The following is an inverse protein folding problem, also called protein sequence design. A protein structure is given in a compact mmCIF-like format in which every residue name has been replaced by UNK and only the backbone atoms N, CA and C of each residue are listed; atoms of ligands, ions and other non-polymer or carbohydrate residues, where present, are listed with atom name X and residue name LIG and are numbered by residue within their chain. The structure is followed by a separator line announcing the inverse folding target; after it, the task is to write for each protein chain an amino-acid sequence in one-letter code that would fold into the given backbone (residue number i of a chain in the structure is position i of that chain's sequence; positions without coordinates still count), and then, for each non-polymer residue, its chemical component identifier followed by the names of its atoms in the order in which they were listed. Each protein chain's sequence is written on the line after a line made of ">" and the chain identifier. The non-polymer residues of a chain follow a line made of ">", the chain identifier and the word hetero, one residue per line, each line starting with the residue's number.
data_IF_338185172730
#
_entry.id   IF_338185172730
#
_cell.length_a   1.000
_cell.length_b   1.000
_cell.length_c   1.000
_cell.angle_alpha   90.00
_cell.angle_beta   90.00
_cell.angle_gamma   90.00
#
_symmetry.space_group_name_H-M   'P 1'
#
loop_
_entity.id
_entity.type
_entity.pdbx_description
1 polymer ?
#
# COMPACT_ATOMS: atom_id res chain seq x y z
N UNK A 1 37.49 17.73 -29.84
CA UNK A 1 36.68 18.19 -31.25
C UNK A 1 35.98 17.04 -31.68
N UNK A 2 34.72 16.50 -30.87
CA UNK A 2 33.79 15.75 -31.72
C UNK A 2 32.61 15.41 -30.84
N UNK A 3 32.00 16.73 -30.46
CA UNK A 3 30.70 16.51 -30.00
C UNK A 3 29.79 17.71 -30.80
N UNK A 4 30.45 18.68 -31.51
CA UNK A 4 29.31 19.29 -32.57
C UNK A 4 28.76 18.36 -33.94
N UNK A 5 29.60 17.58 -34.31
CA UNK A 5 29.16 16.59 -35.04
C UNK A 5 27.76 15.98 -34.89
N UNK A 6 27.51 15.23 -33.78
CA UNK A 6 26.59 14.28 -33.46
C UNK A 6 24.88 15.34 -32.68
N UNK A 7 25.27 16.71 -32.62
CA UNK A 7 24.44 17.61 -32.58
C UNK A 7 23.66 17.72 -33.77
N UNK A 8 24.60 18.27 -34.76
CA UNK A 8 24.06 18.45 -36.25
C UNK A 8 23.48 17.30 -37.17
N UNK A 9 23.59 16.50 -36.83
CA UNK A 9 22.99 15.43 -37.42
C UNK A 9 21.95 14.67 -36.31
N UNK A 10 21.50 14.67 -35.22
CA UNK A 10 20.11 14.92 -34.62
C UNK A 10 19.40 16.12 -35.12
N UNK A 11 20.01 17.00 -35.03
CA UNK A 11 19.22 18.49 -35.56
C UNK A 11 18.45 17.90 -36.91
N UNK A 12 19.27 17.34 -38.00
CA UNK A 12 18.92 17.11 -39.25
C UNK A 12 17.75 15.54 -39.41
N UNK A 13 18.43 15.03 -38.73
CA UNK A 13 16.85 13.98 -38.79
C UNK A 13 15.89 14.36 -37.83
N UNK A 14 15.67 15.36 -36.69
CA UNK A 14 14.68 15.61 -36.44
C UNK A 14 13.84 16.62 -37.47
N UNK A 15 14.59 17.75 -38.74
CA UNK A 15 13.71 17.94 -39.35
C UNK A 15 13.29 17.11 -40.73
N UNK A 16 13.72 16.14 -40.92
CA UNK A 16 13.74 15.17 -42.06
C UNK A 16 12.37 14.04 -41.28
N UNK A 17 11.75 14.01 -40.19
CA UNK A 17 11.18 13.41 -39.14
C UNK A 17 9.45 14.72 -39.55
N UNK A 18 9.90 15.39 -39.23
CA UNK A 18 8.97 16.45 -39.35
C UNK A 18 8.32 17.32 -40.47
N UNK A 19 8.90 17.16 -42.09
CA UNK A 19 8.49 17.45 -42.73
C UNK A 19 7.86 16.41 -43.79
N UNK A 20 7.79 15.13 -42.80
CA UNK A 20 7.03 13.62 -43.55
C UNK A 20 5.85 13.32 -42.88
N UNK A 21 5.31 14.24 -42.05
CA UNK A 21 4.42 14.05 -41.16
C UNK A 21 3.16 15.18 -41.95
N UNK A 22 3.60 15.69 -42.64
CA UNK A 22 2.60 17.54 -42.86
C UNK A 22 2.14 16.54 -44.58
N UNK A 23 2.62 15.62 -44.89
CA UNK A 23 1.94 15.13 -46.50
C UNK A 23 0.73 14.67 -46.89
N UNK A 24 0.00 14.05 -44.82
CA UNK A 24 -1.09 12.73 -45.32
C UNK A 24 -2.37 13.42 -44.49
N UNK A 25 -2.57 14.81 -44.68
CA UNK A 25 -3.85 15.24 -44.11
C UNK A 25 -4.59 15.98 -45.17
N UNK A 26 -4.93 15.02 -46.30
CA UNK A 26 -6.80 15.21 -46.71
C UNK A 26 -7.44 15.57 -45.88
N UNK A 27 -8.61 16.39 -46.26
CA UNK A 27 -9.59 16.84 -45.26
C UNK A 27 -10.52 15.95 -45.54
N UNK A 28 -11.01 15.11 -44.45
CA UNK A 28 -12.21 14.32 -44.90
C UNK A 28 -13.96 14.98 -45.49
N UNK A 29 -14.17 14.95 -46.27
CA UNK A 29 -15.80 15.52 -46.37
C UNK A 29 -16.54 14.90 -45.15
N UNK A 30 -17.15 15.91 -44.37
CA UNK A 30 -17.92 15.37 -43.36
C UNK A 30 -19.51 15.59 -43.74
N UNK A 31 -20.63 15.05 -44.09
CA UNK A 31 -21.79 15.22 -44.25
C UNK A 31 -22.20 15.83 -43.23
N UNK A 32 -23.20 16.39 -43.23
CA UNK A 32 -24.06 17.15 -42.50
C UNK A 32 -25.14 16.24 -42.51
N UNK A 33 -25.16 16.44 -40.74
CA UNK A 33 -26.49 15.16 -40.09
C UNK A 33 -27.77 15.43 -40.46
N UNK A 34 -28.07 14.04 -40.88
CA UNK A 34 -30.05 14.20 -41.36
C UNK A 34 -30.56 14.37 -40.12
N UNK A 35 -31.21 15.42 -39.66
CA UNK A 35 -32.29 15.72 -38.85
C UNK A 35 -33.35 14.52 -39.07
N UNK A 36 -33.67 13.52 -37.97
CA UNK A 36 -34.75 12.78 -37.78
C UNK A 36 -35.52 13.26 -36.66
N UNK A 37 -36.69 13.86 -37.05
CA UNK A 37 -37.90 14.68 -35.59
C UNK A 37 -37.53 12.93 -34.45
N UNK A 38 -37.33 13.38 -33.48
CA UNK A 38 -37.27 12.46 -32.34
C UNK A 38 -38.83 12.62 -32.01
N UNK A 39 -39.69 11.53 -31.19
CA UNK A 39 -40.62 11.44 -30.57
C UNK A 39 -40.70 11.80 -29.62
N UNK A 40 -42.04 13.10 -28.73
CA UNK A 40 -41.96 13.03 -27.93
C UNK A 40 -41.80 12.21 -26.54
N UNK A 41 -40.78 12.76 -25.74
CA UNK A 41 -40.71 11.67 -24.53
C UNK A 41 -41.87 11.90 -23.75
N UNK A 42 -42.14 10.96 -22.58
CA UNK A 42 -43.17 11.03 -21.85
C UNK A 42 -42.72 11.30 -20.98
N UNK A 43 -43.70 12.34 -20.02
CA UNK A 43 -43.41 13.00 -18.57
C UNK A 43 -42.74 12.21 -17.52
N UNK A 44 -42.22 12.54 -16.75
CA UNK A 44 -41.33 11.81 -15.53
C UNK A 44 -42.84 11.23 -14.46
N UNK A 45 -43.06 10.18 -14.08
CA UNK A 45 -44.42 10.19 -13.36
C UNK A 45 -43.78 10.08 -12.12
N UNK A 46 -43.47 11.10 -11.03
CA UNK A 46 -43.31 11.25 -9.84
C UNK A 46 -44.20 10.27 -9.07
N UNK A 47 -43.22 9.49 -8.02
CA UNK A 47 -43.64 8.48 -7.04
C UNK A 47 -44.59 9.61 -5.86
N UNK A 48 -45.75 8.84 -4.88
CA UNK A 48 -46.03 9.78 -4.01
C UNK A 48 -45.20 9.88 -2.81
N UNK A 49 -45.37 11.11 -2.73
CA UNK A 49 -44.37 11.80 -1.37
C UNK A 49 -44.47 11.23 -0.03
N UNK A 50 -44.42 10.18 0.56
CA UNK A 50 -44.88 9.38 2.04
C UNK A 50 -44.27 10.64 2.70
N UNK A 51 -45.11 11.13 3.31
CA UNK A 51 -44.58 12.63 4.52
C UNK A 51 -44.46 11.17 5.81
N UNK A 52 -43.20 11.00 5.60
CA UNK A 52 -43.54 10.48 7.48
C UNK A 52 -43.13 11.50 8.45
N UNK A 53 -44.06 11.69 9.74
CA UNK A 53 -43.74 12.97 10.71
C UNK A 53 -42.51 12.98 11.34
N UNK A 54 -41.75 13.82 11.82
CA UNK A 54 -41.02 14.19 12.58
C UNK A 54 -41.65 14.09 13.95
N UNK A 55 -40.96 13.12 15.24
CA UNK A 55 -41.34 13.47 16.77
C UNK A 55 -40.46 15.11 17.16
N UNK A 56 -41.14 15.07 18.27
CA UNK A 56 -40.85 16.34 18.66
C UNK A 56 -39.24 16.77 19.05
N UNK A 57 -38.69 17.65 18.51
CA UNK A 57 -37.36 17.61 19.41
C UNK A 57 -37.21 18.29 20.82
N UNK A 58 -36.64 17.34 21.53
CA UNK A 58 -36.07 17.53 22.98
C UNK A 58 -34.68 18.13 22.71
N UNK A 59 -35.12 18.93 23.89
CA UNK A 59 -34.15 20.40 24.19
C UNK A 59 -32.94 19.39 25.16
N UNK A 60 -32.10 20.24 25.18
CA UNK A 60 -30.56 20.13 25.75
C UNK A 60 -30.59 19.92 26.77
N UNK A 61 -30.28 19.20 27.82
CA UNK A 61 -30.38 19.10 29.46
C UNK A 61 -28.94 19.96 30.07
N UNK A 62 -28.71 20.82 30.76
CA UNK A 62 -27.60 21.55 31.04
C UNK A 62 -27.21 20.80 32.00
N UNK A 63 -25.72 20.88 32.12
CA UNK A 63 -24.93 20.06 33.15
C UNK A 63 -25.19 21.29 34.32
N UNK A 64 -24.72 20.49 35.83
CA UNK A 64 -24.80 20.76 36.91
C UNK A 64 -23.73 21.62 37.76
N UNK A 65 -23.74 22.96 37.73
CA UNK A 65 -22.57 23.81 38.23
C UNK A 65 -22.12 23.48 39.61
N UNK A 66 -21.17 23.05 40.37
CA UNK A 66 -20.36 23.64 41.53
C UNK A 66 -19.08 23.92 41.04
N UNK A 67 -19.26 25.40 41.65
CA UNK A 67 -17.97 26.25 41.60
C UNK A 67 -17.84 26.38 43.30
N UNK A 68 -16.50 26.19 43.95
CA UNK A 68 -16.06 27.04 45.09
C UNK A 68 -14.54 26.73 44.82
N UNK A 69 -13.26 27.34 44.29
CA UNK A 69 -12.54 28.39 44.79
C UNK A 69 -11.65 27.79 45.58
N UNK A 70 -9.96 27.87 44.47
CA UNK A 70 -9.23 28.61 44.30
C UNK A 70 -8.12 28.41 44.05
N UNK A 71 -7.39 28.97 43.38
CA UNK A 71 -5.83 29.45 42.50
C UNK A 71 -4.59 29.30 42.95
N UNK A 72 -3.45 29.69 41.78
CA UNK A 72 -2.84 29.34 40.22
C UNK A 72 -1.63 28.56 40.63
N UNK A 73 -1.34 27.28 39.69
CA UNK A 73 -0.08 27.31 39.46
C UNK A 73 0.47 26.71 38.34
N UNK A 74 1.40 26.63 37.47
CA UNK A 74 1.96 27.36 35.46
C UNK A 74 2.39 25.76 35.00
N UNK A 75 1.69 25.59 34.29
CA UNK A 75 2.22 24.54 32.95
C UNK A 75 3.04 23.32 33.13
N UNK A 76 2.89 22.47 32.37
CA UNK A 76 3.44 21.52 31.87
C UNK A 76 4.05 21.52 30.36
N UNK A 77 5.48 21.71 30.38
CA UNK A 77 5.86 21.08 29.12
C UNK A 77 7.13 19.91 29.02
N UNK A 78 6.48 18.82 27.86
CA UNK A 78 7.00 18.18 27.43
C UNK A 78 8.07 17.30 28.20
N UNK A 79 8.01 15.96 28.43
CA UNK A 79 8.86 14.78 28.84
C UNK A 79 8.95 13.60 27.51
N UNK A 80 10.50 13.15 27.19
CA UNK A 80 10.33 12.21 26.78
C UNK A 80 11.14 11.22 27.11
N UNK A 81 10.02 9.82 27.02
CA UNK A 81 10.87 8.63 27.63
C UNK A 81 12.01 8.03 26.10
N UNK A 82 13.44 8.62 26.06
CA UNK A 82 14.00 8.04 25.86
C UNK A 82 15.66 7.58 26.65
N UNK A 83 15.53 6.16 27.08
CA UNK A 83 17.04 5.52 27.85
C UNK A 83 17.82 5.10 26.79
N UNK A 84 18.65 5.83 26.08
CA UNK A 84 19.98 5.24 25.84
C UNK A 84 20.81 5.55 27.19
N UNK A 85 21.97 4.62 27.36
CA UNK A 85 23.53 5.42 27.18
C UNK A 85 24.34 4.07 28.01
N UNK A 86 25.57 3.84 27.58
CA UNK A 86 26.32 2.87 28.05
C UNK A 86 27.67 3.70 29.19
N UNK A 87 28.41 2.66 29.48
CA UNK A 87 29.65 2.73 30.03
C UNK A 87 30.78 3.80 29.24
N UNK A 88 31.73 4.05 30.11
CA UNK A 88 32.48 3.77 31.82
C UNK A 88 33.26 5.34 32.31
N UNK A 89 34.08 5.50 33.27
CA UNK A 89 34.44 4.33 33.95
C UNK A 89 35.18 4.24 35.68
N UNK A 90 35.39 3.22 36.30
CA UNK A 90 36.62 3.46 37.03
C UNK A 90 36.73 3.77 38.57
N UNK A 91 36.61 3.74 39.84
CA UNK A 91 37.64 3.80 41.06
C UNK A 91 37.34 2.92 42.04
N UNK A 92 38.16 2.23 42.69
CA UNK A 92 38.51 1.25 43.35
C UNK A 92 38.95 1.74 44.62
N UNK A 93 39.21 1.18 46.13
CA UNK A 93 40.52 0.64 46.94
C UNK A 93 40.18 -0.74 47.53
N UNK A 94 41.32 -0.89 47.50
CA UNK A 94 42.98 -1.24 47.62
C UNK A 94 42.98 -1.17 49.71
N UNK A 95 42.82 -2.40 50.30
CA UNK A 95 44.94 -2.52 50.82
C UNK A 95 44.43 -3.89 51.94
N UNK A 96 45.94 -4.85 52.13
CA UNK A 96 46.16 -5.95 51.81
C UNK A 96 46.59 -6.72 53.35
N UNK A 97 48.33 -7.82 53.88
CA UNK A 97 47.50 -8.74 53.25
C UNK A 97 48.48 -9.64 54.87
N UNK A 98 48.42 -10.82 54.94
CA UNK A 98 49.70 -11.62 55.19
C UNK A 98 49.29 -13.42 55.19
N UNK A 99 50.07 -14.13 55.09
CA UNK A 99 51.22 -15.45 54.93
C UNK A 99 50.57 -16.85 55.57
N UNK A 100 50.67 -17.70 54.65
CA UNK A 100 51.40 -19.50 55.17
C UNK A 100 50.79 -19.51 56.62
N UNK A 101 50.96 -21.18 57.04
CA UNK A 101 51.41 -22.48 56.35
C UNK A 101 50.74 -23.90 57.02
N UNK A 102 50.36 -25.05 56.60
CA UNK A 102 49.81 -26.21 57.53
C UNK A 102 51.12 -27.50 58.14
N UNK A 103 51.04 -28.07 58.36
CA UNK A 103 49.94 -29.70 57.86
C UNK A 103 49.67 -30.63 58.47
N UNK A 104 49.18 -32.02 57.98
CA UNK A 104 48.86 -33.24 58.45
C UNK A 104 47.75 -34.22 58.73
N UNK A 105 47.45 -34.93 57.02
CA UNK A 105 47.03 -36.21 57.50
C UNK A 105 45.79 -36.80 58.20
N UNK A 106 44.77 -37.74 57.44
CA UNK A 106 44.11 -39.19 57.27
C UNK A 106 43.75 -39.65 56.21
N UNK A 107 43.33 -40.86 55.70
CA UNK A 107 43.29 -41.62 54.51
C UNK A 107 41.76 -41.91 54.61
N UNK A 108 40.91 -42.35 54.35
CA UNK A 108 39.64 -43.92 54.33
C UNK A 108 40.05 -44.57 53.19
N UNK A 109 39.89 -46.04 53.77
CA UNK A 109 39.68 -47.48 53.02
C UNK A 109 38.76 -48.02 52.78
N UNK A 110 37.81 -48.05 51.62
CA UNK A 110 36.82 -49.09 50.83
C UNK A 110 37.05 -49.07 49.81
N UNK A 111 37.00 -50.82 49.20
CA UNK A 111 36.99 -51.32 48.29
C UNK A 111 36.14 -50.83 47.36
N UNK A 112 35.99 -50.80 46.12
CA UNK A 112 34.56 -50.45 44.93
C UNK A 112 33.52 -51.50 45.07
N UNK A 113 32.46 -51.24 45.43
CA UNK A 113 31.70 -52.06 45.27
C UNK A 113 30.78 -51.90 43.46
N UNK A 114 31.04 -53.10 42.60
CA UNK A 114 30.44 -53.23 41.74
C UNK A 114 29.24 -52.78 41.44
N UNK A 115 28.41 -51.69 40.52
CA UNK A 115 26.93 -51.63 40.52
C UNK A 115 26.55 -53.11 39.48
N UNK A 116 24.93 -53.07 39.63
CA UNK A 116 23.95 -54.06 39.31
C UNK A 116 23.82 -53.80 37.88
N UNK A 117 23.80 -55.39 37.37
CA UNK A 117 23.47 -55.09 35.49
C UNK A 117 21.97 -54.92 35.25
N UNK A 118 21.30 -54.27 34.43
CA UNK A 118 20.18 -53.81 34.03
C UNK A 118 19.87 -54.78 33.04
N UNK A 119 18.88 -55.33 33.19
CA UNK A 119 18.34 -56.29 31.90
C UNK A 119 17.99 -55.18 30.59
N UNK A 120 18.48 -55.77 29.24
CA UNK A 120 18.42 -55.29 28.36
C UNK A 120 17.36 -54.07 27.31
N UNK A 121 17.48 -52.88 27.21
CA UNK A 121 16.15 -52.17 26.97
C UNK A 121 16.26 -52.38 25.16
N UNK A 122 15.01 -52.90 24.80
CA UNK A 122 14.80 -52.98 23.27
C UNK A 122 14.28 -51.53 22.86
N UNK A 123 15.14 -51.37 21.70
CA UNK A 123 14.77 -49.75 21.04
C UNK A 123 12.98 -50.14 20.75
N UNK A 124 12.16 -48.63 21.27
CA UNK A 124 11.32 -48.52 20.46
C UNK A 124 11.20 -48.59 19.42
N UNK A 125 9.97 -49.38 18.62
CA UNK A 125 9.85 -49.41 17.20
C UNK A 125 9.46 -47.34 16.69
N UNK A 126 10.71 -47.17 16.12
CA UNK A 126 10.06 -45.95 15.14
C UNK A 126 9.20 -46.31 13.67
N UNK A 127 7.89 -45.42 13.92
CA UNK A 127 7.23 -45.25 13.21
C UNK A 127 7.95 -44.52 12.42
N UNK A 128 7.61 -44.58 10.91
CA UNK A 128 7.79 -43.27 10.29
C UNK A 128 7.11 -41.71 10.15
N UNK A 129 7.86 -40.70 10.08
CA UNK A 129 6.94 -39.37 10.31
C UNK A 129 5.85 -39.83 9.42
N UNK A 130 4.25 -39.43 9.98
CA UNK A 130 3.43 -39.22 9.05
C UNK A 130 3.74 -37.90 8.03
N UNK A 131 4.45 -37.53 6.88
CA UNK A 131 3.81 -36.79 5.95
C UNK A 131 2.81 -36.34 5.46
N UNK A 132 2.33 -34.81 5.80
CA UNK A 132 1.56 -34.44 5.79
C UNK A 132 1.55 -34.62 3.87
N UNK A 133 -0.36 -34.83 3.75
CA UNK A 133 -0.48 -34.77 1.84
C UNK A 133 0.24 -33.59 1.38
N UNK A 134 1.20 -33.90 0.18
CA UNK A 134 1.24 -33.29 -0.50
C UNK A 134 0.53 -31.83 -1.32
N UNK A 135 0.22 -31.11 -0.77
CA UNK A 135 -1.04 -30.12 -1.14
C UNK A 135 -0.60 -30.17 -2.71
N UNK A 136 -1.72 -30.22 -3.50
CA UNK A 136 -1.66 -30.13 -4.62
C UNK A 136 -1.33 -28.73 -4.94
N UNK A 137 -0.29 -28.81 -6.00
CA UNK A 137 0.18 -27.01 -6.64
C UNK A 137 -1.17 -26.52 -6.83
N UNK A 138 -0.89 -25.16 -5.54
CA UNK A 138 -2.03 -24.04 -6.09
C UNK A 138 -2.35 -23.72 -7.72
N UNK A 139 -2.73 -23.91 -8.38
CA UNK A 139 -2.93 -23.36 -9.54
C UNK A 139 -2.35 -22.11 -9.89
N UNK A 140 -1.42 -21.36 -10.88
CA UNK A 140 -1.47 -20.18 -10.77
C UNK A 140 -2.49 -19.57 -11.79
N UNK A 141 -2.69 -18.15 -11.23
CA UNK A 141 -3.70 -17.77 -12.25
C UNK A 141 -2.85 -15.68 -12.41
N UNK A 142 -3.42 -15.52 -13.61
CA UNK A 142 -3.28 -14.40 -14.20
C UNK A 142 -3.81 -13.14 -13.23
N UNK A 143 -2.97 -12.07 -13.43
CA UNK A 143 -3.29 -10.87 -12.31
C UNK A 143 -3.81 -9.69 -13.13
N UNK A 144 -5.16 -9.39 -12.59
CA UNK A 144 -6.07 -8.07 -12.79
C UNK A 144 -5.79 -7.48 -11.80
N UNK A 145 -6.32 -5.82 -11.95
CA UNK A 145 -5.65 -5.33 -11.05
C UNK A 145 -6.74 -4.10 -11.08
N UNK A 146 -7.70 -3.20 -10.07
CA UNK A 146 -8.42 -2.23 -10.58
C UNK A 146 -8.41 -1.59 -9.18
N UNK A 147 -9.11 -0.28 -8.90
CA UNK A 147 -8.79 0.99 -8.57
C UNK A 147 -9.23 1.92 -8.50
N UNK A 148 -9.81 3.03 -7.74
CA UNK A 148 -10.13 4.43 -8.11
C UNK A 148 -9.33 5.53 -7.72
N UNK A 149 -8.78 6.66 -8.27
CA UNK A 149 -8.49 8.13 -8.29
C UNK A 149 -9.45 9.04 -7.70
N UNK A 150 -9.08 9.54 -6.90
CA UNK A 150 -10.21 10.81 -6.30
C UNK A 150 -9.12 12.05 -6.32
N UNK A 151 -10.11 13.44 -6.64
CA UNK A 151 -10.03 14.78 -6.33
C UNK A 151 -10.32 14.89 -4.86
N UNK A 152 -9.45 15.29 -3.64
CA UNK A 152 -10.19 14.99 -2.69
C UNK A 152 -10.76 16.43 -2.51
N UNK A 153 -11.84 17.11 -1.95
CA UNK A 153 -12.44 18.54 -1.51
C UNK A 153 -11.40 19.45 -0.93
N UNK A 154 -11.68 21.12 -1.16
CA UNK A 154 -10.52 22.07 -0.10
C UNK A 154 -11.03 21.77 0.88
N UNK A 155 -12.49 21.39 1.46
CA UNK A 155 -12.69 21.42 2.80
C UNK A 155 -11.65 20.45 3.66
N UNK A 156 -11.26 19.37 2.82
CA UNK A 156 -10.49 18.19 3.63
C UNK A 156 -9.16 18.08 2.74
N UNK A 157 -8.02 18.90 2.16
CA UNK A 157 -6.87 19.28 1.46
C UNK A 157 -5.93 18.47 2.60
N UNK A 158 -5.27 17.68 2.30
CA UNK A 158 -3.92 17.28 3.14
C UNK A 158 -4.83 16.53 4.17
N UNK A 159 -5.42 16.36 4.60
CA UNK A 159 -6.37 15.31 5.35
C UNK A 159 -6.31 13.67 4.63
N UNK A 160 -6.22 12.67 5.31
CA UNK A 160 -6.54 11.15 4.89
C UNK A 160 -8.07 10.75 5.17
N UNK A 161 -8.51 11.55 4.07
CA UNK A 161 -10.55 11.48 3.75
C UNK A 161 -10.77 11.20 2.28
N UNK A 162 -11.77 10.74 2.17
CA UNK A 162 -12.32 11.09 0.71
C UNK A 162 -13.76 11.19 0.52
N UNK A 163 -14.21 12.49 1.78
CA UNK A 163 -15.41 12.93 2.05
C UNK A 163 -15.41 14.03 1.14
N UNK A 164 -16.83 14.45 0.28
CA UNK A 164 -16.25 14.81 -0.79
C UNK A 164 -15.96 15.22 -2.20
N UNK A 165 -15.31 13.83 -1.90
CA UNK A 165 -14.25 14.18 -3.02
C UNK A 165 -14.61 13.60 -4.36
N UNK A 166 -14.54 14.17 -5.27
CA UNK A 166 -14.82 13.50 -6.78
C UNK A 166 -14.16 12.56 -7.45
N UNK A 167 -14.55 11.65 -8.20
CA UNK A 167 -13.57 10.84 -8.89
C UNK A 167 -12.77 11.99 -10.16
N UNK A 168 -11.61 11.31 -10.56
CA UNK A 168 -10.83 12.20 -12.07
C UNK A 168 -10.78 11.51 -12.79
N UNK A 169 -10.87 11.74 -14.27
CA UNK A 169 -11.10 11.16 -15.56
C UNK A 169 -9.57 11.16 -15.95
N UNK A 170 -9.00 10.42 -16.42
CA UNK A 170 -7.68 10.28 -17.07
C UNK A 170 -6.46 10.91 -16.28
N UNK A 171 -6.60 10.21 -14.63
CA UNK A 171 -5.43 10.23 -14.04
C UNK A 171 -4.27 8.90 -14.45
N UNK A 172 -3.61 9.35 -14.04
CA UNK A 172 -2.47 7.77 -14.64
C UNK A 172 -2.34 7.23 -13.38
N UNK A 173 -2.19 6.03 -13.41
CA UNK A 173 -1.60 5.40 -12.63
C UNK A 173 -0.31 4.64 -13.12
N UNK A 174 0.59 4.09 -12.31
CA UNK A 174 1.94 2.88 -12.42
C UNK A 174 1.79 1.60 -12.02
N UNK A 175 1.49 0.65 -12.51
CA UNK A 175 1.58 -0.86 -11.73
C UNK A 175 3.14 -0.95 -12.28
N UNK A 176 3.43 -1.61 -11.23
CA UNK A 176 5.08 -1.91 -11.07
C UNK A 176 5.21 -3.08 -10.32
N UNK A 177 5.74 -4.34 -10.87
CA UNK A 177 6.58 -5.48 -10.29
C UNK A 177 7.75 -5.82 -10.47
N UNK A 178 8.67 -5.90 -9.20
CA UNK A 178 9.27 -6.19 -8.72
C UNK A 178 10.25 -7.73 -8.89
N UNK A 179 9.67 -8.52 -10.49
CA UNK A 179 9.93 -9.78 -9.98
C UNK A 179 11.56 -10.45 -10.28
N UNK A 180 12.21 -9.96 -11.09
CA UNK A 180 13.32 -10.29 -11.71
C UNK A 180 14.31 -8.62 -12.40
N UNK A 181 15.75 -9.32 -12.65
CA UNK A 181 16.47 -7.90 -13.25
C UNK A 181 16.02 -6.76 -14.01
N UNK A 182 14.77 -6.95 -14.32
CA UNK A 182 14.16 -6.16 -15.03
C UNK A 182 12.95 -5.40 -13.98
N UNK A 183 12.73 -4.60 -14.00
CA UNK A 183 11.17 -4.55 -13.32
C UNK A 183 9.96 -3.93 -14.11
N UNK A 184 8.55 -4.50 -14.22
CA UNK A 184 7.76 -4.81 -14.99
C UNK A 184 6.77 -3.16 -14.59
N UNK A 185 6.75 -2.61 -15.58
CA UNK A 185 6.13 -1.08 -15.70
C UNK A 185 4.95 -1.19 -16.67
N UNK A 186 3.97 -0.65 -16.22
CA UNK A 186 2.96 -0.51 -16.67
C UNK A 186 2.07 0.37 -16.87
N UNK A 187 1.32 1.59 -17.19
CA UNK A 187 0.84 2.63 -16.91
C UNK A 187 -0.75 2.47 -17.61
N UNK A 188 -2.02 3.23 -16.86
CA UNK A 188 -3.02 3.17 -17.32
C UNK A 188 -3.40 4.33 -16.58
N UNK A 189 -4.85 4.93 -17.59
CA UNK A 189 -5.59 6.13 -17.32
C UNK A 189 -6.91 5.55 -16.83
N UNK A 190 -7.38 6.49 -15.87
CA UNK A 190 -8.56 6.19 -15.46
C UNK A 190 -9.88 7.16 -16.16
N UNK A 191 -11.31 6.31 -16.07
CA UNK A 191 -12.39 6.43 -16.29
C UNK A 191 -12.98 7.63 -16.13
N UNK A 192 -13.96 8.04 -16.76
CA UNK A 192 -15.12 8.85 -15.71
C UNK A 192 -15.34 9.01 -14.69
N UNK A 193 -15.27 7.78 -13.90
CA UNK A 193 -15.79 7.36 -12.94
C UNK A 193 -14.50 7.24 -11.57
N UNK A 194 -13.18 7.76 -12.29
CA UNK A 194 -12.06 7.85 -11.94
C UNK A 194 -11.71 6.31 -11.38
N UNK A 195 -11.85 4.93 -12.59
CA UNK A 195 -12.19 3.57 -12.06
C UNK A 195 -10.39 3.15 -13.44
N UNK A 196 -10.08 2.37 -12.61
CA UNK A 196 -8.78 1.93 -13.76
C UNK A 196 -8.88 0.48 -13.46
N UNK A 197 -8.50 -0.32 -14.55
CA UNK A 197 -8.35 -1.52 -14.72
C UNK A 197 -7.17 -1.94 -15.72
N UNK A 198 -5.80 -2.78 -14.91
CA UNK A 198 -4.91 -3.40 -15.30
C UNK A 198 -4.81 -4.82 -15.51
N UNK A 199 -4.72 -5.51 -16.88
CA UNK A 199 -4.56 -6.66 -17.04
C UNK A 199 -2.59 -6.99 -17.31
N UNK A 200 -2.23 -7.37 -16.35
CA UNK A 200 -0.85 -7.56 -16.10
C UNK A 200 -0.60 -8.80 -17.08
N UNK A 201 0.72 -8.28 -17.73
CA UNK A 201 1.66 -9.78 -18.57
C UNK A 201 1.64 -11.14 -18.14
N UNK A 202 1.25 -11.91 -19.20
CA UNK A 202 1.33 -13.20 -18.79
C UNK A 202 2.55 -13.52 -17.80
N UNK A 203 3.61 -13.31 -17.82
CA UNK A 203 4.83 -13.49 -17.21
C UNK A 203 4.24 -12.96 -16.01
N UNK A 204 3.33 -12.31 -15.18
CA UNK A 204 3.41 -11.99 -13.60
C UNK A 204 1.91 -13.02 -13.79
N UNK A 205 2.39 -14.22 -12.69
CA UNK A 205 1.18 -14.61 -12.06
C UNK A 205 0.79 -14.72 -10.59
N UNK A 206 -0.38 -14.86 -10.07
CA UNK A 206 -0.83 -14.65 -8.51
C UNK A 206 1.02 -15.12 -7.59
N UNK A 207 1.99 -15.89 -8.14
CA UNK A 207 3.21 -16.35 -7.38
C UNK A 207 3.52 -14.98 -7.33
N UNK A 208 3.85 -13.75 -8.23
CA UNK A 208 4.62 -12.73 -8.16
C UNK A 208 3.73 -10.94 -7.83
N UNK A 209 2.67 -11.46 -7.32
CA UNK A 209 1.41 -10.63 -7.32
C UNK A 209 2.00 -9.92 -5.76
N UNK A 210 2.87 -10.37 -5.27
CA UNK A 210 3.10 -9.20 -3.92
C UNK A 210 3.97 -8.57 -3.83
N UNK A 211 4.98 -9.23 -5.07
CA UNK A 211 6.31 -8.07 -5.42
C UNK A 211 5.65 -7.05 -6.44
N UNK A 212 4.17 -6.82 -6.50
CA UNK A 212 3.87 -5.79 -7.60
C UNK A 212 2.85 -4.39 -6.55
N UNK A 213 3.09 -3.43 -6.95
CA UNK A 213 2.85 -2.59 -6.29
C UNK A 213 1.86 -1.55 -7.15
N UNK A 214 0.87 -0.89 -6.92
CA UNK A 214 -0.04 0.60 -7.80
C UNK A 214 0.45 1.78 -7.09
N UNK A 215 1.34 2.92 -8.26
CA UNK A 215 1.60 4.04 -7.67
C UNK A 215 0.66 4.79 -8.45
N UNK A 216 -0.16 5.94 -7.76
CA UNK A 216 -0.30 7.20 -8.74
C UNK A 216 0.95 8.16 -8.88
N UNK A 217 1.06 9.07 -10.36
CA UNK A 217 1.51 9.51 -10.93
C UNK A 217 1.41 11.50 -11.16
N UNK A 218 -0.07 11.19 -12.27
CA UNK A 218 -0.60 12.89 -12.31
C UNK A 218 -1.95 12.72 -12.29
N UNK A 219 -2.41 13.62 -12.23
CA UNK A 219 -3.83 14.10 -12.94
C UNK A 219 -3.59 14.87 -13.91
N UNK A 220 -4.93 15.17 -14.80
CA UNK A 220 -5.07 16.27 -15.87
C UNK A 220 -5.79 17.29 -15.36
N UNK A 221 -6.22 17.54 -14.24
CA UNK A 221 -6.60 18.44 -13.65
C UNK A 221 -5.92 19.37 -12.82
N UNK A 222 -5.82 20.59 -13.50
CA UNK A 222 -4.53 21.37 -13.10
C UNK A 222 -4.58 22.28 -11.63
N UNK A 223 -6.17 22.04 -11.38
CA UNK A 223 -6.63 22.30 -9.75
C UNK A 223 -6.63 21.26 -8.74
N UNK A 224 -6.19 19.89 -9.29
CA UNK A 224 -6.28 18.45 -8.29
C UNK A 224 -5.11 17.50 -9.30
N UNK A 225 -3.69 18.20 -9.01
CA UNK A 225 -2.57 17.39 -9.74
C UNK A 225 -0.96 17.37 -8.53
N UNK A 226 -1.57 17.89 -6.87
CA UNK A 226 -0.64 17.02 -5.99
C UNK A 226 -0.79 16.16 -5.60
N UNK A 227 -0.22 14.72 -5.78
CA UNK A 227 -0.07 13.58 -5.26
C UNK A 227 -0.17 13.24 -3.82
N UNK A 228 -1.32 13.32 -3.24
CA UNK A 228 -1.35 12.28 -1.77
C UNK A 228 -0.99 11.02 -1.48
N UNK A 229 -0.27 10.41 0.02
CA UNK A 229 -0.48 8.88 0.37
C UNK A 229 -1.39 8.30 0.48
N UNK A 230 -2.24 9.20 0.38
CA UNK A 230 -3.44 8.38 0.89
C UNK A 230 -3.56 6.61 0.21
N UNK A 231 -4.05 5.62 1.45
CA UNK A 231 -3.58 4.28 0.78
C UNK A 231 -2.28 3.95 0.29
N UNK A 232 -1.43 4.79 0.76
CA UNK A 232 0.28 4.20 -0.18
C UNK A 232 -0.03 4.77 -1.86
N UNK A 233 -0.78 6.07 -1.71
CA UNK A 233 -0.69 5.89 -3.56
C UNK A 233 0.72 6.42 -3.93
N UNK A 234 1.40 7.45 -3.20
CA UNK A 234 2.75 7.89 -3.40
C UNK A 234 3.93 6.64 -3.34
N UNK A 235 3.85 5.87 -1.96
CA UNK A 235 5.17 5.15 -1.50
C UNK A 235 4.98 3.78 -2.64
N UNK A 236 3.18 3.33 -2.99
CA UNK A 236 3.09 2.23 -3.47
C UNK A 236 2.47 1.08 -3.04
N UNK A 237 0.50 1.29 -3.49
CA UNK A 237 0.08 0.18 -2.59
C UNK A 237 -0.27 -1.41 -2.85
N UNK A 238 0.15 -1.92 -2.39
CA UNK A 238 0.38 -3.36 -2.37
C UNK A 238 -1.14 -4.10 -3.11
N UNK A 239 -1.12 -4.94 -3.67
CA UNK A 239 -2.10 -5.65 -4.54
C UNK A 239 -3.07 -6.50 -3.37
N UNK A 240 -4.23 -6.10 -2.87
CA UNK A 240 -5.11 -7.29 -1.85
C UNK A 240 -6.21 -8.08 -3.24
N UNK A 241 -5.88 -9.31 -3.00
CA UNK A 241 -6.53 -10.37 -3.66
C UNK A 241 -8.10 -10.12 -3.19
N UNK A 242 -9.08 -10.52 -4.53
CA UNK A 242 -10.29 -10.78 -4.45
C UNK A 242 -10.42 -12.10 -4.97
N UNK A 243 -11.83 -12.31 -5.35
CA UNK A 243 -12.42 -13.67 -5.73
C UNK A 243 -11.71 -13.82 -7.19
N UNK A 244 -11.11 -15.35 -7.46
CA UNK A 244 -10.94 -15.40 -8.54
C UNK A 244 -11.70 -15.46 -9.62
N UNK A 245 -11.73 -15.26 -10.66
CA UNK A 245 -12.61 -15.32 -12.17
C UNK A 245 -12.56 -15.93 -13.40
N UNK A 246 -12.77 -16.49 -13.88
CA UNK A 246 -12.54 -17.28 -15.50
C UNK A 246 -13.08 -15.67 -16.59
N UNK A 247 -11.85 -15.85 -17.08
CA UNK A 247 -12.33 -14.57 -18.81
C UNK A 247 -11.57 -15.29 -19.78
N UNK A 248 -11.94 -15.90 -20.87
CA UNK A 248 -11.67 -16.22 -22.22
C UNK A 248 -10.94 -17.57 -21.69
N UNK A 249 -11.91 -18.10 -20.76
CA UNK A 249 -10.86 -19.75 -20.57
C UNK A 249 -9.72 -19.39 -19.86
N UNK A 250 -8.92 -18.18 -18.91
CA UNK A 250 -8.09 -18.72 -18.85
C UNK A 250 -8.50 -18.00 -17.67
N UNK A 251 -8.05 -18.50 -15.80
CA UNK A 251 -8.03 -18.14 -14.30
C UNK A 251 -7.07 -17.20 -14.58
N UNK A 252 -8.07 -16.22 -13.18
CA UNK A 252 -7.81 -14.85 -13.11
C UNK A 252 -7.78 -14.35 -11.55
N UNK A 253 -7.40 -13.74 -10.93
CA UNK A 253 -7.16 -12.93 -9.48
C UNK A 253 -7.62 -11.51 -9.71
N UNK A 254 -8.37 -11.14 -9.58
CA UNK A 254 -8.93 -9.76 -9.42
C UNK A 254 -7.76 -9.57 -8.09
N UNK A 255 -7.05 -8.00 -8.10
CA UNK A 255 -6.64 -7.62 -7.33
C UNK A 255 -7.31 -6.01 -6.93
N UNK A 256 -7.58 -5.67 -5.49
CA UNK A 256 -8.04 -4.41 -5.73
C UNK A 256 -6.80 -3.26 -5.04
N UNK A 257 -7.09 -2.16 -5.29
CA UNK A 257 -5.85 -1.43 -4.39
C UNK A 257 -6.46 0.06 -4.42
N UNK A 258 -6.18 0.94 -3.41
CA UNK A 258 -6.91 2.36 -3.39
C UNK A 258 -7.84 2.01 -2.44
N UNK A 259 -8.72 3.30 -2.54
CA UNK A 259 -9.32 4.41 -3.55
C UNK A 259 -7.53 5.19 -3.11
N UNK A 260 -6.96 5.65 -4.47
CA UNK A 260 -5.94 7.13 -4.34
C UNK A 260 -6.73 8.50 -4.39
N UNK A 261 -5.80 9.50 -4.33
CA UNK A 261 -6.44 10.67 -4.59
C UNK A 261 -5.24 11.59 -4.13
N UNK A 262 -5.79 12.97 -5.43
CA UNK A 262 -4.22 13.62 -5.48
C UNK A 262 -5.18 14.98 -4.35
N UNK A 263 -4.60 16.01 -3.63
CA UNK A 263 -4.67 17.01 -3.31
C UNK A 263 -5.57 17.93 -4.00
N UNK A 264 -6.49 18.74 -3.92
CA UNK A 264 -6.64 20.33 -4.69
C UNK A 264 -6.02 21.55 -4.05
N UNK A 265 -5.99 22.39 -5.34
CA UNK A 265 -4.91 24.10 -5.20
C UNK A 265 -6.76 24.45 -4.50
N UNK A 266 -6.57 24.70 -3.36
CA UNK A 266 -7.89 25.66 -3.07
C UNK A 266 -7.48 27.29 -3.35
N UNK A 267 -8.76 28.12 -3.30
CA UNK A 267 -8.42 29.21 -2.90
C UNK A 267 -8.17 29.75 -1.64
N UNK A 268 -7.04 30.98 -1.30
CA UNK A 268 -6.93 31.16 -0.03
C UNK A 268 -7.61 32.53 0.19
#
# INVERSE_FOLDING_TARGET
>A
MGFATNALLLVQLMLLVSTTLTVFASPIPVDPPSHHPHPPTPAPVYPPTYHHGHPPSEAPAHPPTYHHGHPPSEAPAHHHHHHHHGHPPSHSPVHPPAHHEPPHHSPPSHPPVLPPSHPPHYPPHHYPPHHPPRGSPVPRSFVAVQGVVYCKSCKYAGADTLLGASPIDGAVVKFQCNNTKYPLIQTAKTDKNGYFFITAPKTITSFGAHKCKVFILSSPLASCNKPSDLHYGLQGASLRPEKPYMANKLPFILYTVGPFAFDPKCPV
#
